data_IF_321279023173
#
_entry.id   IF_321279023173
#
_cell.length_a   1.000
_cell.length_b   1.000
_cell.length_c   1.000
_cell.angle_alpha   90.00
_cell.angle_beta   90.00
_cell.angle_gamma   90.00
#
_symmetry.space_group_name_H-M   'P 1'
#
loop_
_entity.id
_entity.type
_entity.pdbx_description
1 polymer ?
#
# COMPACT_ATOMS: atom_id res chain seq x y z
N UNK A 1 28.76 -3.70 8.34
CA UNK A 1 27.14 -3.87 8.48
C UNK A 1 26.73 -1.94 8.48
N UNK A 2 26.19 -1.49 7.63
CA UNK A 2 25.31 0.08 7.51
C UNK A 2 23.85 -0.18 7.78
N UNK A 3 23.85 0.40 8.73
CA UNK A 3 22.08 0.58 9.44
C UNK A 3 21.36 1.68 8.48
N UNK A 4 20.84 0.77 7.18
CA UNK A 4 19.64 1.37 6.56
C UNK A 4 18.76 2.36 7.47
N UNK A 5 18.94 3.69 7.95
CA UNK A 5 18.08 4.37 8.46
C UNK A 5 16.88 4.36 7.66
N UNK A 6 15.69 3.94 8.44
CA UNK A 6 14.47 4.13 8.02
C UNK A 6 14.31 5.55 7.36
N UNK A 7 14.11 5.87 6.66
CA UNK A 7 13.92 7.54 5.84
C UNK A 7 12.32 7.45 5.93
N UNK A 8 12.07 7.91 6.97
CA UNK A 8 10.85 8.38 7.26
C UNK A 8 10.57 9.42 6.56
N UNK A 9 9.29 9.62 6.08
CA UNK A 9 9.02 11.40 4.72
C UNK A 9 8.28 12.10 5.51
N UNK A 10 8.62 13.44 5.55
CA UNK A 10 8.68 13.94 6.78
C UNK A 10 6.99 14.61 6.63
N UNK A 11 5.86 13.93 5.71
CA UNK A 11 4.84 13.64 6.01
C UNK A 11 4.30 12.90 7.09
N UNK A 12 4.39 11.55 6.76
CA UNK A 12 4.66 10.68 7.59
C UNK A 12 4.82 10.91 9.22
N UNK A 13 6.24 11.81 8.91
CA UNK A 13 6.48 12.54 10.45
C UNK A 13 5.54 13.39 11.17
N UNK A 14 4.78 14.06 10.45
CA UNK A 14 3.85 15.23 10.45
C UNK A 14 2.51 14.76 10.70
N UNK A 15 2.34 13.78 10.89
CA UNK A 15 0.95 13.12 10.90
C UNK A 15 0.32 13.67 12.29
N UNK A 16 -1.11 13.58 12.14
CA UNK A 16 -1.76 14.23 13.31
C UNK A 16 -1.41 13.58 14.66
N UNK A 17 -1.51 14.17 16.07
CA UNK A 17 -1.24 13.31 17.51
C UNK A 17 -2.08 12.35 17.68
N UNK A 18 -2.43 11.55 16.52
CA UNK A 18 -3.83 10.29 17.34
C UNK A 18 -2.63 9.27 18.18
N UNK A 19 -3.71 8.93 19.33
CA UNK A 19 -3.58 7.86 20.29
C UNK A 19 -3.36 6.43 19.42
N UNK A 20 -4.37 6.06 18.71
CA UNK A 20 -4.38 4.97 17.93
C UNK A 20 -4.32 5.42 16.22
N UNK A 21 -3.74 4.44 15.53
CA UNK A 21 -4.25 4.29 13.64
C UNK A 21 -4.67 3.18 13.92
N UNK A 22 -6.04 3.22 13.57
CA UNK A 22 -6.57 1.95 12.74
C UNK A 22 -6.82 1.58 10.80
N UNK A 23 -7.10 0.71 10.50
CA UNK A 23 -7.37 0.48 8.73
C UNK A 23 -7.99 -0.52 8.97
N UNK A 24 -8.53 -0.34 7.50
CA UNK A 24 -9.65 -1.58 7.43
C UNK A 24 -8.90 -1.88 6.13
N UNK A 25 -9.16 -3.38 5.29
CA UNK A 25 -8.75 -3.55 4.20
C UNK A 25 -9.50 -4.98 3.45
N UNK A 26 -9.30 -4.61 2.09
CA UNK A 26 -10.35 -5.86 1.47
C UNK A 26 -9.42 -6.30 0.40
N UNK A 27 -8.83 -7.69 0.53
CA UNK A 27 -8.48 -8.16 -0.10
C UNK A 27 -9.33 -8.63 -1.52
N UNK A 28 -9.13 -8.39 -2.97
CA UNK A 28 -10.36 -8.85 -3.77
C UNK A 28 -10.01 -10.08 -4.54
N UNK A 29 -8.95 -10.22 -4.51
CA UNK A 29 -8.59 -11.95 -4.88
C UNK A 29 -8.81 -12.74 -4.12
N UNK A 30 -8.64 -12.74 -2.68
CA UNK A 30 -8.87 -13.56 -1.79
C UNK A 30 -10.04 -13.51 -1.10
N UNK A 31 -10.81 -12.34 -0.96
CA UNK A 31 -11.91 -11.95 -0.33
C UNK A 31 -11.95 -11.43 1.26
N UNK A 32 -10.56 -11.82 1.48
CA UNK A 32 -9.86 -11.40 2.77
C UNK A 32 -10.53 -10.43 3.11
N UNK A 33 -10.84 -9.58 4.63
CA UNK A 33 -11.01 -8.45 4.67
C UNK A 33 -9.84 -8.55 6.69
N UNK A 34 -10.11 -7.49 7.01
CA UNK A 34 -9.54 -6.98 8.15
C UNK A 34 -9.56 -5.71 8.56
N UNK A 35 -10.02 -5.53 10.13
CA UNK A 35 -10.44 -4.45 10.23
C UNK A 35 -9.51 -4.18 11.27
N UNK A 36 -8.52 -3.44 11.78
CA UNK A 36 -7.68 -3.98 13.39
C UNK A 36 -7.02 -2.20 13.24
N UNK A 37 -6.36 -1.92 14.27
CA UNK A 37 -5.66 -0.91 14.96
C UNK A 37 -4.39 -1.37 14.47
N UNK A 38 -3.11 -0.94 13.94
CA UNK A 38 -2.03 -1.31 13.74
C UNK A 38 -1.00 -0.40 14.49
N UNK A 39 -1.29 0.28 14.84
CA UNK A 39 -0.39 1.43 15.66
C UNK A 39 -0.71 2.53 16.85
N UNK A 40 -0.51 2.19 17.86
CA UNK A 40 -0.59 2.88 19.27
C UNK A 40 0.77 3.65 20.00
N UNK A 41 0.23 4.50 20.15
CA UNK A 41 1.41 5.17 21.49
C UNK A 41 2.45 5.66 20.83
N UNK A 42 2.68 5.47 19.76
CA UNK A 42 4.46 5.53 19.04
C UNK A 42 4.83 4.36 18.42
N UNK A 43 3.99 3.51 18.68
CA UNK A 43 4.55 1.66 18.01
C UNK A 43 3.88 1.23 17.31
N UNK A 44 4.21 0.33 16.55
CA UNK A 44 3.27 -0.32 15.47
C UNK A 44 3.25 -1.85 16.12
N UNK A 45 1.78 -2.61 16.10
CA UNK A 45 1.40 -3.66 16.76
C UNK A 45 2.24 -4.86 15.77
N UNK A 46 2.66 -5.48 16.54
CA UNK A 46 3.52 -6.44 15.74
C UNK A 46 2.02 -8.00 15.21
N UNK A 47 1.67 -7.85 16.17
CA UNK A 47 0.58 -8.97 15.75
C UNK A 47 -0.49 -8.59 14.52
N UNK A 48 -0.77 -6.98 14.58
CA UNK A 48 -1.65 -6.72 13.41
C UNK A 48 -0.71 -6.81 12.14
N UNK A 49 0.49 -6.32 12.49
CA UNK A 49 1.17 -6.51 11.07
C UNK A 49 1.66 -7.29 10.37
N UNK A 50 1.26 -8.85 11.52
CA UNK A 50 1.59 -10.06 10.95
C UNK A 50 0.39 -10.44 9.97
N UNK A 51 -0.82 -9.82 10.53
CA UNK A 51 -2.36 -9.69 10.34
C UNK A 51 -2.12 -9.37 8.52
N UNK A 52 -1.66 -8.45 9.04
CA UNK A 52 -1.76 -7.17 7.66
C UNK A 52 -0.47 -8.12 6.50
N UNK A 53 0.55 -8.22 7.04
CA UNK A 53 1.50 -9.11 5.87
C UNK A 53 0.72 -10.15 5.23
N UNK A 54 0.24 -11.23 6.06
CA UNK A 54 -0.72 -12.45 5.71
C UNK A 54 -1.75 -11.70 4.99
N UNK A 55 -3.46 -10.97 5.10
CA UNK A 55 -3.64 -10.17 4.26
C UNK A 55 -3.65 -9.74 2.92
N UNK A 56 -1.89 -9.37 2.90
CA UNK A 56 -1.57 -8.45 1.69
C UNK A 56 -0.61 -9.82 1.21
N UNK A 57 -0.58 -11.09 1.26
CA UNK A 57 0.32 -11.91 0.47
C UNK A 57 0.02 -11.92 -0.63
N UNK A 58 1.34 -12.85 -1.42
CA UNK A 58 0.66 -12.92 -3.03
C UNK A 58 -0.04 -14.48 -2.82
N UNK A 59 -1.42 -13.75 -3.21
CA UNK A 59 -2.52 -14.49 -3.06
C UNK A 59 -2.59 -15.66 -4.47
N UNK A 60 -1.50 -15.68 -5.59
CA UNK A 60 -1.15 -16.64 -6.77
C UNK A 60 -0.33 -17.57 -6.13
N UNK A 61 0.41 -17.55 -5.11
CA UNK A 61 1.76 -18.48 -4.24
C UNK A 61 1.35 -18.63 -2.66
N UNK A 62 0.34 -18.13 -2.51
CA UNK A 62 0.61 -17.97 -0.70
C UNK A 62 1.68 -17.51 0.07
N UNK A 63 2.89 -16.98 -0.47
CA UNK A 63 4.04 -16.41 0.05
C UNK A 63 3.75 -15.51 0.64
N UNK A 64 4.06 -15.21 2.05
CA UNK A 64 4.15 -14.17 2.58
C UNK A 64 5.01 -13.24 2.79
N UNK A 65 5.14 -11.75 3.19
CA UNK A 65 6.61 -11.16 3.44
C UNK A 65 6.06 -10.09 3.93
N UNK A 66 7.07 -9.32 4.95
CA UNK A 66 6.99 -8.14 5.00
C UNK A 66 6.45 -7.52 4.45
N UNK A 67 5.65 -6.87 4.79
CA UNK A 67 5.11 -4.91 4.11
C UNK A 67 5.56 -4.53 5.25
N UNK A 68 6.25 -2.96 4.10
CA UNK A 68 6.22 -1.69 5.30
C UNK A 68 5.34 -0.89 5.67
N UNK A 69 5.06 -1.15 6.86
CA UNK A 69 4.34 0.07 7.99
C UNK A 69 3.95 1.47 7.07
N UNK A 70 4.89 1.69 6.31
CA UNK A 70 4.66 3.23 5.83
C UNK A 70 3.89 3.19 4.76
N UNK A 71 3.42 2.13 4.17
CA UNK A 71 2.41 1.76 3.32
C UNK A 71 0.70 2.01 3.79
N UNK A 72 1.02 1.37 4.92
CA UNK A 72 -0.47 1.63 6.02
C UNK A 72 -0.87 2.47 6.34
N UNK A 73 0.66 3.47 6.83
CA UNK A 73 0.46 5.15 7.05
C UNK A 73 0.06 5.60 6.36
N UNK A 74 0.00 5.68 4.90
CA UNK A 74 0.06 5.99 3.60
C UNK A 74 -1.88 5.94 3.10
N UNK A 75 -2.05 4.43 3.34
CA UNK A 75 -3.51 4.43 3.40
C UNK A 75 -4.54 5.31 4.63
N UNK A 76 -3.66 5.14 5.68
CA UNK A 76 -4.52 5.53 7.04
C UNK A 76 -4.53 7.47 6.81
N UNK A 77 -3.67 8.09 6.30
CA UNK A 77 -3.62 9.15 5.52
C UNK A 77 -4.78 9.86 4.43
N UNK A 78 -4.54 8.96 3.35
CA UNK A 78 -5.20 9.12 2.29
C UNK A 78 -7.09 8.39 2.98
N UNK A 79 -7.43 7.94 3.55
CA UNK A 79 -9.07 7.80 4.51
C UNK A 79 -9.42 9.01 4.73
N UNK A 80 -8.00 9.19 5.81
CA UNK A 80 -8.14 11.18 6.66
C UNK A 80 -9.19 12.13 5.78
N UNK A 81 -7.78 12.21 4.61
CA UNK A 81 -8.23 13.17 3.30
C UNK A 81 -9.88 12.93 2.50
N UNK A 82 -9.86 11.51 2.19
CA UNK A 82 -11.32 11.75 1.66
C UNK A 82 -12.41 11.73 2.46
N UNK A 83 -11.79 11.67 3.82
CA UNK A 83 -13.26 12.10 4.99
C UNK A 83 -14.21 10.57 4.99
N UNK A 84 -13.39 9.23 4.78
CA UNK A 84 -14.43 7.89 4.21
C UNK A 84 -14.17 6.88 5.21
N UNK A 85 -15.30 5.88 5.81
CA UNK A 85 -14.81 4.77 6.43
C UNK A 85 -14.78 3.65 5.55
N UNK A 86 -15.22 3.30 4.50
CA UNK A 86 -15.07 2.25 3.55
C UNK A 86 -13.03 1.83 3.95
N UNK A 87 -13.89 0.40 3.57
CA UNK A 87 -12.60 -0.71 3.75
C UNK A 87 -11.65 0.03 2.21
N UNK A 88 -10.40 0.07 2.15
CA UNK A 88 -9.56 -0.05 0.49
C UNK A 88 -9.77 -1.49 0.17
N UNK A 89 -9.73 -1.39 -1.09
CA UNK A 89 -9.62 -2.66 -1.95
C UNK A 89 -8.39 -2.89 -2.35
N UNK A 90 -7.68 -4.12 -1.94
CA UNK A 90 -6.65 -4.52 -2.32
C UNK A 90 -6.56 -5.07 -3.52
N UNK A 91 -6.03 -4.93 -4.75
CA UNK A 91 -5.56 -5.30 -6.06
C UNK A 91 -4.67 -5.97 -6.11
N UNK A 92 -3.54 -5.49 -5.41
CA UNK A 92 -2.16 -6.43 -5.31
C UNK A 92 -1.25 -5.49 -3.96
N UNK A 93 -0.83 -6.73 -2.98
CA UNK A 93 -0.21 -6.21 -1.88
C UNK A 93 1.33 -7.14 -3.03
N UNK A 94 2.11 -7.49 -1.82
CA UNK A 94 3.48 -8.22 -2.03
C UNK A 94 3.08 -9.25 -3.37
N UNK A 95 4.01 -9.17 -4.58
CA UNK A 95 4.07 -10.02 -5.39
C UNK A 95 5.50 -11.68 -4.98
N UNK A 96 5.60 -12.55 -4.83
CA UNK A 96 6.42 -13.37 -5.12
C UNK A 96 7.34 -12.96 -6.27
N UNK A 97 8.52 -13.07 -6.77
CA UNK A 97 9.54 -13.30 -7.91
C UNK A 97 8.60 -14.28 -8.89
N UNK A 98 8.10 -15.31 -8.59
CA UNK A 98 7.95 -16.48 -9.43
C UNK A 98 6.67 -15.11 -10.29
N UNK A 99 5.47 -14.66 -9.41
CA UNK A 99 4.41 -13.68 -9.79
C UNK A 99 4.87 -13.08 -11.05
N UNK A 100 5.61 -11.92 -10.37
CA UNK A 100 5.99 -10.92 -10.84
C UNK A 100 7.13 -11.25 -12.79
N UNK A 101 7.87 -12.46 -12.25
CA UNK A 101 7.96 -12.97 -13.75
C UNK A 101 7.41 -13.12 -14.77
N UNK A 102 6.46 -14.08 -14.34
CA UNK A 102 4.70 -14.59 -14.92
C UNK A 102 4.22 -13.15 -15.72
N UNK A 103 3.65 -11.58 -14.40
CA UNK A 103 2.66 -10.41 -15.06
C UNK A 103 3.65 -9.90 -15.73
N UNK A 104 5.24 -9.74 -15.56
CA UNK A 104 6.42 -9.17 -16.62
C UNK A 104 6.60 -9.27 -18.05
N UNK A 105 6.51 -10.79 -18.23
CA UNK A 105 6.79 -11.66 -19.27
C UNK A 105 5.16 -11.82 -20.44
N UNK A 106 4.24 -11.07 -20.18
CA UNK A 106 2.62 -10.99 -20.46
C UNK A 106 2.38 -9.18 -21.04
N UNK A 107 3.03 -9.01 -20.22
CA UNK A 107 2.89 -7.53 -20.34
C UNK A 107 4.21 -6.16 -19.97
N UNK A 108 4.12 -5.47 -20.88
CA UNK A 108 5.62 -4.20 -20.53
C UNK A 108 5.03 -3.98 -19.36
N UNK A 109 3.76 -3.56 -19.12
CA UNK A 109 3.24 -2.57 -17.52
C UNK A 109 3.72 -3.01 -16.48
N UNK A 110 4.28 -3.72 -16.63
CA UNK A 110 4.93 -4.52 -15.15
C UNK A 110 6.43 -4.27 -15.04
N UNK A 111 7.33 -3.84 -13.98
CA UNK A 111 8.79 -3.74 -14.11
C UNK A 111 9.19 -5.23 -13.66
N UNK A 112 10.61 -5.69 -14.01
CA UNK A 112 11.23 -6.78 -13.64
C UNK A 112 11.13 -6.35 -12.23
N UNK A 113 11.79 -5.55 -11.62
CA UNK A 113 12.28 -4.97 -10.47
C UNK A 113 11.67 -4.55 -9.79
N UNK A 114 10.11 -5.04 -9.41
CA UNK A 114 8.62 -4.25 -8.84
C UNK A 114 9.40 -3.89 -7.09
N UNK A 115 8.61 -2.61 -7.01
CA UNK A 115 8.69 -2.96 -5.38
C UNK A 115 7.55 -3.96 -4.81
N UNK A 116 6.74 -4.24 -5.40
CA UNK A 116 5.89 -5.19 -4.74
C UNK A 116 6.54 -6.78 -4.18
N UNK A 117 7.91 -6.61 -4.97
CA UNK A 117 8.89 -7.96 -4.75
C UNK A 117 9.65 -7.56 -2.98
N UNK A 118 9.11 -6.09 -2.47
CA UNK A 118 10.10 -5.56 -1.37
C UNK A 118 9.19 -5.50 -0.39
N UNK A 119 7.81 -5.58 -0.90
CA UNK A 119 6.99 -5.35 0.49
C UNK A 119 6.73 -4.09 0.09
N UNK A 120 6.80 -3.25 -0.40
CA UNK A 120 7.01 -1.39 -0.49
C UNK A 120 5.96 -0.85 -1.54
N UNK A 121 4.88 -1.75 -2.11
CA UNK A 121 4.13 -0.89 -2.74
C UNK A 121 2.58 -1.84 -2.81
N UNK A 122 1.93 -0.88 -3.12
CA UNK A 122 -0.10 -1.30 -3.08
C UNK A 122 -0.42 -0.81 -4.56
N UNK A 123 -1.40 -1.72 -4.74
CA UNK A 123 -2.50 -1.52 -6.03
C UNK A 123 -3.64 -0.93 -5.03
N UNK A 124 -4.61 -0.05 -4.97
CA UNK A 124 -5.86 0.39 -4.25
C UNK A 124 -6.54 0.77 -5.08
N UNK A 125 -7.90 0.33 -4.35
CA UNK A 125 -9.22 1.90 -5.07
C UNK A 125 -9.35 1.92 -3.44
N UNK A 126 -10.79 2.79 -3.41
CA UNK A 126 -11.15 2.93 -2.13
C UNK A 126 -13.14 3.21 -2.69
N UNK A 127 -13.78 2.88 -2.28
CA UNK A 127 -15.09 2.38 -2.67
C UNK A 127 -15.79 3.73 -2.45
N UNK A 128 -16.41 3.67 -3.90
CA UNK A 128 -16.86 5.58 -3.53
C UNK A 128 -16.15 6.97 -3.47
N UNK A 129 -14.96 7.02 -3.66
CA UNK A 129 -13.45 7.89 -3.98
C UNK A 129 -13.45 7.62 -5.43
N UNK A 130 -13.62 9.22 -6.37
CA UNK A 130 -12.76 9.16 -7.68
C UNK A 130 -11.48 8.56 -8.04
N UNK A 131 -10.89 7.79 -8.34
CA UNK A 131 -9.97 7.57 -9.03
C UNK A 131 -9.14 8.55 -9.54
N UNK A 132 -9.24 9.45 -9.97
CA UNK A 132 -8.12 10.24 -9.96
C UNK A 132 -8.43 11.61 -8.68
N UNK A 133 -9.11 11.93 -7.91
CA UNK A 133 -9.10 11.81 -6.68
C UNK A 133 -8.42 11.62 -5.79
N UNK A 134 -8.44 10.24 -5.67
CA UNK A 134 -7.66 9.44 -5.09
C UNK A 134 -6.01 9.36 -5.17
N UNK A 135 -5.74 9.33 -6.58
CA UNK A 135 -4.38 9.59 -7.08
C UNK A 135 -4.09 10.78 -6.97
N UNK A 136 -4.76 11.90 -6.77
CA UNK A 136 -4.07 13.46 -6.68
C UNK A 136 -3.74 13.19 -5.35
N UNK A 137 -4.81 12.47 -4.39
CA UNK A 137 -4.41 12.74 -2.63
C UNK A 137 -3.34 11.82 -1.95
N UNK A 138 -2.83 10.92 -3.08
CA UNK A 138 -1.88 10.22 -2.55
C UNK A 138 -0.46 10.85 -3.30
N UNK A 139 -0.77 11.25 -4.89
CA UNK A 139 0.62 12.86 -5.21
C UNK A 139 0.89 13.90 -4.11
N UNK A 140 -0.25 14.37 -3.52
CA UNK A 140 -0.09 15.43 -2.42
C UNK A 140 0.42 15.10 -1.24
N UNK A 141 0.57 13.08 -0.64
CA UNK A 141 1.38 13.21 -0.01
C UNK A 141 2.94 13.31 -0.26
N UNK A 142 2.88 13.37 -1.32
CA UNK A 142 4.70 13.41 -1.62
C UNK A 142 5.49 11.88 -0.80
N UNK A 143 5.08 11.22 -0.99
CA UNK A 143 5.80 9.93 -0.16
C UNK A 143 5.67 8.59 -1.43
N UNK A 144 6.67 8.38 -1.90
CA UNK A 144 7.42 7.46 -2.91
C UNK A 144 6.15 7.81 -4.08
N UNK A 145 6.63 6.63 -4.69
CA UNK A 145 5.79 6.42 -5.95
C UNK A 145 4.27 6.07 -6.29
N UNK A 146 3.55 6.95 -7.05
CA UNK A 146 2.14 6.87 -6.87
C UNK A 146 1.99 6.81 -8.73
N UNK A 147 1.23 5.70 -8.80
CA UNK A 147 0.86 5.64 -10.57
C UNK A 147 -0.84 5.60 -10.39
N UNK A 148 -1.31 6.06 -11.86
CA UNK A 148 -2.10 6.25 -12.33
C UNK A 148 -3.03 5.16 -13.64
N UNK A 149 -3.62 3.73 -13.25
CA UNK A 149 -4.17 3.08 -14.08
C UNK A 149 -5.58 2.53 -14.21
N UNK A 150 -6.11 4.13 -15.21
CA UNK A 150 -7.38 4.09 -15.33
C UNK A 150 -8.24 2.94 -16.32
N UNK A 151 -6.94 2.48 -16.98
CA UNK A 151 -7.72 1.13 -17.79
C UNK A 151 -7.99 0.19 -17.02
N UNK A 152 -7.47 -0.21 -15.95
CA UNK A 152 -6.83 -1.52 -14.70
C UNK A 152 -8.05 -1.05 -13.48
N UNK A 153 -8.49 0.28 -13.34
CA UNK A 153 -8.95 1.25 -12.33
C UNK A 153 -8.57 0.99 -11.16
N UNK A 154 -7.25 1.42 -11.10
CA UNK A 154 -6.40 1.17 -9.56
C UNK A 154 -5.43 1.96 -9.43
N UNK A 155 -5.44 3.09 -8.18
CA UNK A 155 -4.27 3.97 -7.99
C UNK A 155 -3.15 2.95 -7.53
N UNK A 156 -1.51 2.90 -7.83
CA UNK A 156 -0.68 2.30 -7.40
C UNK A 156 -0.15 3.54 -5.68
N UNK A 157 0.59 3.07 -5.28
CA UNK A 157 1.79 3.81 -4.29
C UNK A 157 2.77 2.88 -3.67
N UNK A 158 3.45 3.31 -3.81
CA UNK A 158 4.90 2.96 -3.02
C UNK A 158 5.85 3.56 -1.89
N UNK A 159 6.92 2.96 -1.60
CA UNK A 159 7.44 4.08 -0.49
C UNK A 159 8.94 3.86 -0.79
N UNK A 160 8.95 3.87 -2.21
CA UNK A 160 10.49 4.19 -2.81
C UNK A 160 10.60 5.96 -3.09
N UNK A 161 11.34 5.90 -4.19
CA UNK A 161 11.72 7.73 -4.96
C UNK A 161 10.11 8.07 -5.05
N UNK A 162 10.08 9.36 -5.04
CA UNK A 162 8.68 10.43 -5.55
C UNK A 162 8.69 10.32 -6.69
N UNK A 163 7.59 9.99 -7.32
CA UNK A 163 7.58 10.05 -8.90
C UNK A 163 6.48 9.77 -9.19
N UNK A 164 5.76 10.23 -10.38
CA UNK A 164 4.19 9.92 -10.68
C UNK A 164 3.99 9.50 -12.10
N UNK A 165 3.42 8.49 -12.89
CA UNK A 165 3.44 8.11 -13.55
C UNK A 165 1.72 7.72 -13.78
N UNK A 166 1.40 7.22 -15.06
CA UNK A 166 0.20 6.98 -15.78
C UNK A 166 -0.64 7.81 -16.43
N UNK A 167 -1.90 7.76 -16.26
CA UNK A 167 -3.20 7.72 -17.38
C UNK A 167 -4.20 7.45 -16.90
#
# INVERSE_FOLDING_TARGET
MTAAGLHIPKTLAAMPREHERSIALHNLHTGEKAKLTYWEQGRYLDESLAELNYLLRDFRTGDVHPIDPALIDMLHLLRMRAGRTAPFEIISGYRSPKTNTMLSSKSSGVAKRSLHMEGQALDIRLPGQDLHKLHQSAVDLKVGGVGLYTKSNFVHIDTGRVRYWGS
#
